data_IF_258713150162
#
_entry.id   IF_258713150162
#
_cell.length_a   1.000
_cell.length_b   1.000
_cell.length_c   1.000
_cell.angle_alpha   90.00
_cell.angle_beta   90.00
_cell.angle_gamma   90.00
#
_symmetry.space_group_name_H-M   'P 1'
#
loop_
_entity.id
_entity.type
_entity.pdbx_description
1 polymer ?
#
# COMPACT_ATOMS: atom_id res chain seq x y z
N UNK A 1 -1.42 27.82 -13.15
CA UNK A 1 -1.30 26.17 -12.80
C UNK A 1 -0.88 25.86 -11.83
N UNK A 2 -0.21 25.86 -10.49
CA UNK A 2 0.84 25.12 -9.98
C UNK A 2 0.27 23.71 -10.15
N UNK A 3 1.60 22.89 -10.50
CA UNK A 3 0.59 21.03 -10.29
C UNK A 3 1.58 21.29 -8.90
N UNK A 4 0.55 21.01 -8.06
CA UNK A 4 0.83 20.74 -6.57
C UNK A 4 1.30 19.00 -6.96
N UNK A 5 2.38 18.33 -7.01
CA UNK A 5 2.31 17.25 -6.78
C UNK A 5 2.07 16.40 -5.84
N UNK A 6 1.06 15.75 -5.52
CA UNK A 6 0.82 14.72 -3.96
C UNK A 6 2.16 14.48 -3.73
N UNK A 7 2.51 14.89 -2.42
CA UNK A 7 3.78 14.05 -1.64
C UNK A 7 3.71 12.23 -2.07
N UNK A 8 4.91 11.36 -2.16
CA UNK A 8 4.92 10.31 -1.91
C UNK A 8 4.25 9.65 -0.36
N UNK A 9 3.64 9.03 -0.16
CA UNK A 9 3.63 8.56 0.73
C UNK A 9 4.57 7.81 1.63
N UNK A 10 4.14 8.15 3.01
CA UNK A 10 5.41 7.19 3.81
C UNK A 10 5.21 5.55 4.10
N UNK A 11 6.07 5.19 4.65
CA UNK A 11 6.09 3.77 4.60
C UNK A 11 5.06 3.68 5.54
N UNK A 12 4.59 4.63 7.31
CA UNK A 12 3.61 4.07 7.97
C UNK A 12 2.31 4.62 7.18
N UNK A 13 2.14 5.38 6.10
CA UNK A 13 0.83 5.77 6.03
C UNK A 13 0.36 4.33 4.92
N UNK A 14 1.17 3.88 3.94
CA UNK A 14 0.61 2.68 3.46
C UNK A 14 0.21 1.61 4.63
N UNK A 15 1.09 1.08 5.16
CA UNK A 15 0.78 0.35 6.58
C UNK A 15 -0.52 0.76 6.93
N UNK A 16 -1.17 1.77 6.91
CA UNK A 16 -2.24 2.00 8.03
C UNK A 16 -3.53 1.91 6.54
N UNK A 17 -2.96 2.11 5.48
CA UNK A 17 -3.96 1.68 4.59
C UNK A 17 -4.49 0.52 4.84
N UNK A 18 -3.05 -0.39 4.46
CA UNK A 18 -3.15 -1.98 4.29
C UNK A 18 -4.31 -2.48 5.50
N UNK A 19 -3.60 -2.23 7.06
CA UNK A 19 -4.30 -2.06 8.34
C UNK A 19 -5.99 -1.53 7.90
N UNK A 20 -6.54 -0.86 7.60
CA UNK A 20 -8.01 -0.61 7.61
C UNK A 20 -8.60 -1.25 6.65
N UNK A 21 -7.97 -1.74 5.04
CA UNK A 21 -8.80 -2.62 4.47
C UNK A 21 -8.31 -4.01 4.98
N UNK A 22 -7.28 -4.57 5.08
CA UNK A 22 -6.96 -5.78 5.90
C UNK A 22 -8.52 -6.27 7.26
N UNK A 23 -8.33 -5.01 7.54
CA UNK A 23 -9.79 -4.74 8.81
C UNK A 23 -8.78 -5.50 10.14
N UNK A 24 -7.57 -4.67 10.25
CA UNK A 24 -6.85 -5.86 11.55
C UNK A 24 -6.48 -4.31 12.33
N UNK A 25 -6.13 -4.39 13.33
CA UNK A 25 -5.58 -3.35 14.32
C UNK A 25 -3.75 -2.42 13.71
N UNK A 26 -2.96 -3.38 13.60
CA UNK A 26 -1.94 -2.48 12.51
C UNK A 26 -1.28 -3.69 11.69
N UNK A 27 0.00 -3.62 11.06
CA UNK A 27 0.70 -4.16 10.22
C UNK A 27 2.12 -3.75 10.90
N UNK A 28 2.71 -4.45 10.22
CA UNK A 28 4.03 -4.01 10.33
C UNK A 28 4.81 -4.08 9.07
N UNK A 29 6.29 -3.22 8.68
CA UNK A 29 6.68 -3.08 7.52
C UNK A 29 7.45 -4.42 7.72
N UNK A 30 7.76 -5.45 8.25
CA UNK A 30 8.47 -7.19 7.95
C UNK A 30 6.74 -7.76 7.78
N UNK A 31 5.70 -7.43 7.66
CA UNK A 31 4.59 -8.36 7.58
C UNK A 31 4.57 -9.14 6.27
N UNK A 32 4.16 -10.09 6.21
CA UNK A 32 3.32 -10.40 4.68
C UNK A 32 2.38 -10.38 4.44
N UNK A 33 1.39 -9.73 3.33
CA UNK A 33 0.05 -9.62 2.63
C UNK A 33 -0.69 -10.82 2.89
N UNK A 34 -0.09 -12.08 2.59
CA UNK A 34 -0.78 -13.13 2.72
C UNK A 34 -0.90 -13.36 4.18
N UNK A 35 -0.40 -13.48 5.24
CA UNK A 35 -0.53 -13.69 6.63
C UNK A 35 -1.47 -12.90 7.35
N UNK A 36 -1.99 -11.99 6.52
CA UNK A 36 -3.16 -11.29 6.82
C UNK A 36 -4.93 -11.95 6.01
N UNK A 37 -4.35 -13.48 5.38
CA UNK A 37 -5.46 -13.87 4.82
C UNK A 37 -5.62 -12.62 2.94
N UNK A 38 -4.17 -12.02 2.80
CA UNK A 38 -4.89 -10.84 1.77
C UNK A 38 -5.79 -11.36 0.74
N UNK A 39 -6.62 -10.88 0.18
CA UNK A 39 -7.04 -11.03 -1.72
C UNK A 39 -7.02 -10.19 -2.68
N UNK A 40 -7.42 -10.81 -3.41
CA UNK A 40 -7.53 -9.67 -4.86
C UNK A 40 -7.96 -8.90 -4.46
N UNK A 41 -9.18 -8.84 -3.81
CA UNK A 41 -10.13 -7.72 -3.87
C UNK A 41 -9.25 -6.92 -2.98
N UNK A 42 -9.22 -7.23 -1.36
CA UNK A 42 -8.32 -6.04 -1.03
C UNK A 42 -6.77 -5.97 -1.54
N UNK A 43 -6.49 -5.93 -2.64
CA UNK A 43 -5.38 -5.57 -2.63
C UNK A 43 -5.75 -4.95 -3.91
N UNK A 44 -7.20 -5.09 -4.80
CA UNK A 44 -7.73 -4.06 -5.45
C UNK A 44 -7.90 -2.24 -4.58
N UNK A 45 -8.14 -2.55 -3.68
CA UNK A 45 -8.65 -1.51 -2.75
C UNK A 45 -7.34 -0.77 -2.21
N UNK A 46 -6.73 -1.33 -1.84
CA UNK A 46 -5.28 -0.74 -1.18
C UNK A 46 -4.38 0.37 -2.38
N UNK A 47 -4.54 -0.77 -3.93
CA UNK A 47 -4.04 0.35 -4.94
C UNK A 47 -5.05 0.98 -5.30
N UNK A 48 -6.06 1.17 -5.25
CA UNK A 48 -7.27 2.37 -5.17
C UNK A 48 -6.97 3.38 -4.61
N UNK A 49 -6.89 2.63 -3.01
CA UNK A 49 -7.13 4.15 -2.25
C UNK A 49 -5.55 4.71 -2.17
N UNK A 50 -4.24 3.92 -2.39
CA UNK A 50 -3.36 5.02 -2.68
C UNK A 50 -3.03 5.93 -3.72
N UNK A 51 -3.49 5.04 -5.25
CA UNK A 51 -3.73 6.18 -6.48
C UNK A 51 -4.58 7.21 -6.61
N UNK A 52 -5.68 6.69 -5.42
CA UNK A 52 -6.77 8.22 -5.15
C UNK A 52 -6.26 9.41 -4.55
N UNK A 53 -5.45 8.94 -3.38
CA UNK A 53 -5.49 9.52 -2.17
C UNK A 53 -3.99 10.32 -2.22
N UNK A 54 -2.80 9.17 -3.22
CA UNK A 54 -1.52 9.83 -3.39
C UNK A 54 -0.92 10.44 -4.55
N UNK A 55 -1.93 10.10 -5.51
CA UNK A 55 -1.46 9.99 -6.95
C UNK A 55 -0.34 9.53 -7.41
N UNK A 56 -0.01 8.07 -6.48
CA UNK A 56 1.11 7.12 -7.07
C UNK A 56 0.43 5.98 -8.01
N UNK A 57 1.54 5.06 -8.54
CA UNK A 57 1.21 4.42 -9.13
C UNK A 57 1.56 2.89 -8.76
N UNK A 58 0.28 2.52 -7.84
CA UNK A 58 0.18 1.45 -7.01
C UNK A 58 -0.60 0.01 -7.83
N UNK A 59 0.72 -0.95 -8.45
CA UNK A 59 -0.22 -2.08 -8.92
C UNK A 59 -0.04 -2.95 -7.70
N UNK A 60 -1.48 -4.00 -8.21
CA UNK A 60 -1.52 -5.13 -7.40
C UNK A 60 -0.47 -6.10 -7.98
N UNK A 61 -0.02 -6.14 -9.01
CA UNK A 61 1.41 -7.00 -8.99
C UNK A 61 2.41 -6.45 -8.14
N UNK A 62 2.63 -4.97 -7.80
CA UNK A 62 3.75 -4.94 -7.21
C UNK A 62 3.63 -5.35 -5.70
N UNK A 63 2.43 -5.60 -5.30
CA UNK A 63 2.02 -5.77 -3.99
C UNK A 63 2.03 -7.40 -3.63
N UNK A 64 1.79 -8.11 -4.64
CA UNK A 64 1.87 -10.00 -4.38
C UNK A 64 3.52 -10.16 -4.86
N UNK A 65 4.45 -9.11 -5.63
CA UNK A 65 5.64 -9.41 -5.78
C UNK A 65 6.60 -9.39 -4.43
N UNK A 66 6.13 -8.71 -3.36
CA UNK A 66 6.46 -7.91 -2.43
C UNK A 66 6.68 -8.98 -1.58
N UNK A 67 8.05 -9.21 -0.69
CA UNK A 67 8.28 -10.24 -0.23
C UNK A 67 7.58 -9.50 1.51
N UNK A 68 7.73 -8.62 1.87
CA UNK A 68 6.85 -7.87 3.25
C UNK A 68 6.13 -6.75 2.84
N UNK A 69 5.15 -6.15 3.45
CA UNK A 69 4.30 -4.82 2.97
C UNK A 69 5.34 -3.20 2.89
N UNK A 70 6.64 -3.20 3.77
CA UNK A 70 7.84 -2.83 3.81
C UNK A 70 8.30 -2.67 2.52
N UNK A 71 8.64 -4.31 2.03
CA UNK A 71 9.05 -3.98 0.44
C UNK A 71 8.02 -3.15 -0.73
N UNK A 72 6.97 -3.54 -0.18
CA UNK A 72 5.67 -2.89 -1.29
C UNK A 72 5.71 -1.46 -0.86
N UNK A 73 5.94 -0.96 0.46
CA UNK A 73 5.70 0.52 0.40
C UNK A 73 7.13 0.85 -0.28
N UNK A 74 8.32 0.32 -0.14
CA UNK A 74 9.71 1.04 -0.73
C UNK A 74 8.82 1.61 -2.05
N UNK A 75 8.42 0.33 -3.00
CA UNK A 75 8.39 0.82 -4.34
C UNK A 75 7.73 1.68 -5.10
N UNK A 76 7.08 1.74 -3.92
CA UNK A 76 5.80 3.71 -3.53
C UNK A 76 6.52 4.56 -4.18
N UNK A 77 7.90 4.56 -3.62
CA UNK A 77 8.80 5.63 -3.19
C UNK A 77 9.90 6.14 -3.76
N UNK A 78 9.47 5.48 -4.78
CA UNK A 78 10.56 4.93 -5.64
C UNK A 78 10.41 6.04 -6.79
#
# INVERSE_FOLDING_TARGET
MTQHALPIPTTAVVLEIIAEILVVPQVTPDDNFYDFGGSSLQAMRICARLNKDWGVHAAPDALFEADTLGDFAAVLAA
#
